data_IF_745833127360
#
_entry.id   IF_745833127360
#
_cell.length_a   1.000
_cell.length_b   1.000
_cell.length_c   1.000
_cell.angle_alpha   90.00
_cell.angle_beta   90.00
_cell.angle_gamma   90.00
#
_symmetry.space_group_name_H-M   'P 1'
#
loop_
_entity.id
_entity.type
_entity.pdbx_description
1 polymer ?
#
# COMPACT_ATOMS: atom_id res chain seq x y z
N UNK A 1 -11.44 2.41 -5.41
CA UNK A 1 -10.60 2.50 -6.16
C UNK A 1 -9.31 1.96 -6.31
N UNK A 2 -8.47 1.45 -5.00
CA UNK A 2 -7.46 0.87 -5.23
C UNK A 2 -7.96 -0.89 -5.65
N UNK A 3 -9.31 -1.11 -4.87
CA UNK A 3 -9.14 -2.53 -5.15
C UNK A 3 -9.91 -2.87 -6.54
N UNK A 4 -10.73 -1.51 -7.21
CA UNK A 4 -11.28 -1.64 -8.90
C UNK A 4 -9.53 -1.69 -9.44
N UNK A 5 -8.79 -0.61 -9.26
CA UNK A 5 -7.32 -0.65 -9.88
C UNK A 5 -6.66 -1.85 -10.47
N UNK A 6 -6.66 -2.84 -8.91
CA UNK A 6 -6.35 -4.22 -8.45
C UNK A 6 -6.96 -5.45 -9.61
N UNK A 7 -8.37 -4.97 -9.17
CA UNK A 7 -9.27 -6.26 -10.00
C UNK A 7 -8.59 -5.74 -11.48
N UNK A 8 -9.24 -4.48 -12.54
CA UNK A 8 -8.34 -4.37 -13.52
C UNK A 8 -7.63 -4.33 -14.18
N UNK A 9 -6.35 -4.52 -13.47
CA UNK A 9 -5.03 -4.49 -13.73
C UNK A 9 -4.39 -6.29 -13.54
N UNK A 10 -5.23 -7.08 -12.60
CA UNK A 10 -5.45 -8.22 -12.67
C UNK A 10 -6.24 -9.12 -13.43
N UNK A 11 -6.91 -9.20 -14.11
CA UNK A 11 -7.87 -9.39 -14.99
C UNK A 11 -7.31 -9.35 -16.07
N UNK A 12 -7.06 -8.42 -16.65
CA UNK A 12 -6.65 -8.11 -17.96
C UNK A 12 -5.68 -9.08 -18.33
N UNK A 13 -5.58 -9.24 -19.40
CA UNK A 13 -4.48 -10.57 -20.27
C UNK A 13 -3.13 -9.87 -20.25
N UNK A 14 -3.09 -8.58 -20.07
CA UNK A 14 -1.62 -8.06 -20.52
C UNK A 14 -0.54 -7.19 -19.22
N UNK A 15 -1.15 -7.73 -18.12
CA UNK A 15 -0.61 -7.16 -16.97
C UNK A 15 0.85 -7.49 -16.80
N UNK A 16 1.78 -6.33 -15.69
CA UNK A 16 3.13 -6.50 -15.73
C UNK A 16 3.53 -8.21 -15.15
N UNK A 17 4.80 -8.36 -15.38
CA UNK A 17 4.92 -10.06 -15.48
C UNK A 17 5.29 -10.58 -13.58
N UNK A 18 4.71 -9.34 -12.77
CA UNK A 18 4.87 -9.52 -11.45
C UNK A 18 3.64 -10.28 -10.69
N UNK A 19 2.35 -10.14 -11.91
CA UNK A 19 1.05 -10.49 -11.42
C UNK A 19 0.81 -12.21 -11.33
N UNK A 20 1.48 -12.65 -12.81
CA UNK A 20 1.93 -14.68 -13.04
C UNK A 20 2.72 -14.69 -12.44
N UNK A 21 3.66 -14.43 -11.41
CA UNK A 21 4.45 -14.94 -10.14
C UNK A 21 3.90 -15.70 -8.97
N UNK A 22 4.39 -16.74 -8.63
CA UNK A 22 3.85 -17.55 -7.63
C UNK A 22 3.88 -16.36 -5.96
N UNK A 23 2.96 -16.67 -4.87
CA UNK A 23 3.26 -15.90 -3.53
C UNK A 23 4.39 -16.67 -2.68
N UNK A 24 4.35 -18.08 -3.33
CA UNK A 24 5.87 -18.62 -2.59
C UNK A 24 7.34 -17.88 -3.00
N UNK A 25 7.79 -17.69 -4.68
CA UNK A 25 8.47 -16.61 -5.12
C UNK A 25 8.40 -15.42 -4.87
N UNK A 26 7.84 -14.70 -4.15
CA UNK A 26 8.00 -13.57 -4.19
C UNK A 26 8.38 -13.23 -2.69
N UNK A 27 7.79 -14.35 -2.00
CA UNK A 27 8.28 -14.39 -0.28
C UNK A 27 9.93 -14.96 -0.32
N UNK A 28 10.19 -15.31 -1.81
CA UNK A 28 11.58 -16.01 -1.47
C UNK A 28 11.57 -17.62 -0.64
N UNK A 29 10.63 -18.31 -0.77
CA UNK A 29 10.46 -19.75 -0.16
C UNK A 29 11.06 -20.79 -1.63
N UNK A 30 11.78 -21.78 -0.63
CA UNK A 30 12.43 -22.34 -1.80
C UNK A 30 10.96 -24.04 -2.16
N UNK A 31 11.11 -24.37 -3.37
CA UNK A 31 10.27 -25.40 -3.31
C UNK A 31 10.29 -26.82 -2.07
N UNK A 32 9.11 -26.84 -1.86
CA UNK A 32 8.92 -27.89 -0.71
C UNK A 32 9.12 -27.41 0.55
N UNK A 33 9.00 -26.08 1.40
CA UNK A 33 8.83 -25.30 2.26
C UNK A 33 7.55 -24.83 2.65
N UNK A 34 7.24 -25.34 3.52
CA UNK A 34 5.46 -24.65 3.58
C UNK A 34 4.67 -25.09 2.66
N UNK A 35 3.98 -26.14 2.47
CA UNK A 35 3.07 -26.93 1.84
C UNK A 35 1.79 -25.95 2.27
N UNK A 36 1.33 -25.40 2.61
CA UNK A 36 0.32 -24.85 3.12
C UNK A 36 -0.04 -23.60 2.27
N UNK A 37 1.09 -23.36 1.71
CA UNK A 37 1.07 -22.01 0.47
C UNK A 37 1.09 -22.18 -0.50
N UNK A 38 -0.54 -22.44 -1.13
CA UNK A 38 -0.77 -22.51 -2.46
C UNK A 38 0.30 -22.22 -3.28
N UNK A 39 0.66 -22.44 -4.51
CA UNK A 39 1.23 -21.78 -5.62
C UNK A 39 0.37 -21.24 -6.69
N UNK A 40 -0.68 -20.52 -6.13
CA UNK A 40 -1.75 -20.38 -7.44
C UNK A 40 -0.99 -18.39 -7.84
N UNK A 41 -0.98 -18.07 -8.71
CA UNK A 41 -0.62 -16.63 -9.21
C UNK A 41 -1.31 -15.89 -8.58
N UNK A 42 -0.40 -14.40 -8.02
CA UNK A 42 -0.26 -13.71 -7.45
C UNK A 42 -1.54 -12.98 -7.27
N UNK A 43 -2.25 -12.61 -8.98
CA UNK A 43 -3.50 -11.98 -9.05
C UNK A 43 -4.47 -13.20 -8.84
N UNK A 44 -4.94 -14.08 -8.67
CA UNK A 44 -6.08 -15.04 -8.23
C UNK A 44 -5.70 -14.72 -6.64
N UNK A 45 -5.27 -14.56 -6.09
CA UNK A 45 -4.47 -14.67 -4.43
C UNK A 45 -5.37 -13.51 -4.26
N UNK A 46 -4.74 -12.10 -4.54
CA UNK A 46 -4.79 -10.83 -3.93
C UNK A 46 -6.18 -10.50 -4.47
N UNK A 47 -6.43 -11.04 -6.06
CA UNK A 47 -8.67 -10.73 -5.96
C UNK A 47 -9.08 -11.69 -5.64
N UNK A 48 -8.97 -12.82 -4.89
CA UNK A 48 -9.86 -13.41 -4.08
C UNK A 48 -9.88 -12.23 -2.46
N UNK A 49 -8.99 -12.51 -1.67
CA UNK A 49 -8.57 -11.82 -0.77
C UNK A 49 -9.40 -10.14 -0.84
N UNK A 50 -9.22 -9.71 -1.70
CA UNK A 50 -10.09 -8.33 -1.97
C UNK A 50 -11.17 -8.16 -2.10
N UNK A 51 -11.92 -9.17 -2.74
CA UNK A 51 -13.56 -9.42 -3.37
C UNK A 51 -13.52 -10.15 -1.74
N UNK A 52 -13.02 -10.83 -0.82
CA UNK A 52 -13.51 -11.66 0.21
C UNK A 52 -13.43 -10.46 1.23
N UNK A 53 -12.33 -9.35 1.49
CA UNK A 53 -12.12 -8.33 2.21
C UNK A 53 -13.75 -6.93 2.21
N UNK A 54 -13.52 -6.79 0.83
CA UNK A 54 -14.53 -5.63 0.06
C UNK A 54 -15.96 -6.19 0.46
N UNK A 55 -16.49 -7.34 -0.04
CA UNK A 55 -17.71 -8.37 0.28
C UNK A 55 -17.49 -8.30 1.64
N UNK A 56 -16.92 -8.49 2.28
CA UNK A 56 -17.26 -8.23 3.87
C UNK A 56 -17.82 -7.08 4.60
N UNK A 57 -16.93 -5.96 4.09
CA UNK A 57 -17.24 -4.84 3.98
C UNK A 57 -18.66 -3.98 4.19
N UNK A 58 -18.51 -4.08 2.92
CA UNK A 58 -19.97 -4.14 1.95
C UNK A 58 -21.12 -4.79 2.71
N UNK A 59 -20.74 -5.76 2.81
CA UNK A 59 -21.88 -6.87 3.59
C UNK A 59 -21.92 -6.60 4.80
N UNK A 60 -21.18 -5.97 5.63
CA UNK A 60 -21.34 -5.60 7.09
C UNK A 60 -21.80 -4.38 7.12
N UNK A 61 -21.44 -3.62 6.17
CA UNK A 61 -21.94 -2.32 6.16
C UNK A 61 -23.80 -2.21 5.43
N UNK A 62 -23.87 -2.77 4.39
CA UNK A 62 -25.27 -3.61 4.05
C UNK A 62 -26.00 -4.15 5.67
N UNK A 63 -25.79 -4.67 6.01
CA UNK A 63 -26.43 -5.31 6.99
C UNK A 63 -26.76 -4.05 8.36
N UNK A 64 -25.43 -3.37 8.41
CA UNK A 64 -25.52 -2.76 9.36
C UNK A 64 -26.33 -1.00 8.41
N UNK A 65 -26.61 -1.09 7.74
CA UNK A 65 -27.60 0.52 6.76
C UNK A 65 -28.85 0.07 6.97
N UNK A 66 -29.29 -1.27 6.97
CA UNK A 66 -30.67 -1.79 6.59
C UNK A 66 -31.35 -1.30 8.46
N UNK A 67 -30.43 -1.25 9.17
CA UNK A 67 -31.26 -1.06 10.46
C UNK A 67 -30.37 0.26 11.22
N UNK A 68 -30.73 1.58 10.78
CA UNK A 68 -29.97 2.96 11.42
C UNK A 68 -28.89 3.73 10.46
N UNK A 69 -29.89 4.57 10.22
CA UNK A 69 -29.08 5.96 9.98
C UNK A 69 -28.37 6.20 11.45
N UNK A 70 -27.65 5.47 11.43
CA UNK A 70 -26.78 5.90 13.20
C UNK A 70 -25.72 6.54 12.81
N UNK A 71 -25.56 7.52 13.69
CA UNK A 71 -24.61 8.56 13.48
C UNK A 71 -22.81 8.03 13.85
N UNK A 72 -22.90 6.73 13.27
CA UNK A 72 -21.96 5.81 14.02
C UNK A 72 -21.06 5.83 12.36
N UNK A 73 -20.80 6.70 11.72
CA UNK A 73 -19.81 6.46 10.64
C UNK A 73 -18.63 5.96 11.14
N UNK A 74 -17.66 4.97 10.64
CA UNK A 74 -16.56 4.51 10.92
C UNK A 74 -15.36 5.43 11.50
N UNK A 75 -15.48 4.84 13.12
CA UNK A 75 -14.74 6.08 14.02
C UNK A 75 -13.30 6.73 13.24
N UNK A 76 -13.02 6.14 12.44
CA UNK A 76 -11.93 6.18 11.94
C UNK A 76 -12.02 7.38 10.54
N UNK A 77 -13.09 7.47 10.37
CA UNK A 77 -14.00 8.42 8.84
C UNK A 77 -14.29 9.49 9.91
N UNK A 78 -15.00 9.47 10.97
CA UNK A 78 -15.23 10.77 11.32
C UNK A 78 -14.45 11.79 12.79
N UNK A 79 -12.82 11.10 13.62
CA UNK A 79 -12.23 11.54 14.05
C UNK A 79 -10.97 11.72 13.40
N UNK A 80 -10.63 10.66 12.67
CA UNK A 80 -9.22 10.18 11.85
C UNK A 80 -8.99 10.01 10.64
N UNK A 81 -10.02 11.16 9.88
CA UNK A 81 -9.64 11.17 8.44
C UNK A 81 -8.53 12.03 8.04
N UNK A 82 -8.54 12.99 8.57
CA UNK A 82 -7.43 14.11 8.50
C UNK A 82 -5.75 13.23 8.25
N UNK A 83 -5.57 12.57 9.00
CA UNK A 83 -4.24 11.59 9.15
C UNK A 83 -4.19 10.51 8.12
N UNK A 84 -5.48 9.91 8.07
CA UNK A 84 -5.52 8.72 7.52
C UNK A 84 -5.55 9.07 5.74
N UNK A 85 -6.01 10.67 5.22
CA UNK A 85 -6.28 11.00 3.82
C UNK A 85 -4.67 11.09 3.43
N UNK A 86 -3.57 12.04 4.42
CA UNK A 86 -2.60 12.12 4.07
C UNK A 86 -1.96 11.05 3.69
N UNK A 87 -1.86 10.18 4.95
CA UNK A 87 -1.24 8.79 4.34
C UNK A 87 -1.35 7.82 3.16
N UNK A 88 -3.04 8.20 2.68
CA UNK A 88 -2.86 7.66 1.60
C UNK A 88 -2.52 8.16 0.54
N UNK A 89 -2.57 9.77 0.10
CA UNK A 89 -1.47 10.56 -0.58
C UNK A 89 -0.62 10.26 -0.73
N UNK A 90 0.34 9.91 0.43
CA UNK A 90 1.76 9.69 0.25
C UNK A 90 1.86 8.67 0.08
N UNK A 91 1.33 7.62 0.22
CA UNK A 91 1.51 6.52 -0.35
C UNK A 91 1.52 6.38 -2.05
N UNK A 92 0.06 6.92 -2.34
CA UNK A 92 -0.23 7.32 -3.71
C UNK A 92 1.12 8.04 -4.91
N UNK A 93 1.63 9.14 -4.08
CA UNK A 93 2.43 9.45 -4.49
C UNK A 93 3.93 8.81 -4.86
N UNK A 94 4.20 7.85 -3.33
CA UNK A 94 5.53 6.86 -3.48
C UNK A 94 5.14 6.17 -5.09
N UNK A 95 3.65 5.21 -4.90
CA UNK A 95 3.59 4.55 -6.01
C UNK A 95 3.80 5.08 -7.80
N UNK A 96 3.44 5.68 -7.77
CA UNK A 96 3.33 7.05 -8.86
C UNK A 96 4.82 7.39 -9.49
N UNK A 97 5.34 7.58 -7.81
CA UNK A 97 6.95 7.89 -8.49
C UNK A 97 7.79 7.28 -9.10
N UNK A 98 7.29 5.97 -8.10
CA UNK A 98 7.61 4.54 -8.93
C UNK A 98 8.05 4.32 -10.02
N UNK A 99 6.27 4.18 -10.76
CA UNK A 99 5.79 4.04 -11.70
C UNK A 99 6.40 4.77 -12.89
N UNK A 100 6.96 5.94 -12.75
CA UNK A 100 7.19 7.11 -13.71
C UNK A 100 8.72 6.41 -13.85
N UNK A 101 9.60 6.59 -12.56
CA UNK A 101 11.17 6.20 -12.31
C UNK A 101 11.30 4.72 -13.50
N UNK A 102 10.87 3.89 -13.10
CA UNK A 102 10.72 2.58 -13.71
C UNK A 102 9.99 2.57 -15.26
N UNK A 103 9.98 3.21 -15.55
CA UNK A 103 9.17 3.75 -16.94
C UNK A 103 10.24 4.66 -17.86
N UNK A 104 11.25 5.35 -16.95
CA UNK A 104 11.88 6.42 -17.66
C UNK A 104 13.29 5.49 -18.04
N UNK A 105 13.95 4.47 -16.63
CA UNK A 105 14.85 3.81 -16.40
C UNK A 105 14.80 2.37 -17.40
N UNK A 106 13.38 2.16 -17.71
CA UNK A 106 13.94 1.14 -18.06
C UNK A 106 13.84 -0.19 -17.21
N UNK A 107 13.38 -0.40 -16.03
CA UNK A 107 13.75 -0.76 -14.90
C UNK A 107 12.33 -2.05 -14.77
N UNK A 108 12.34 -2.96 -14.05
CA UNK A 108 11.21 -3.99 -13.98
C UNK A 108 10.35 -3.30 -13.16
N UNK A 109 8.95 -3.79 -13.06
CA UNK A 109 8.11 -3.20 -12.71
C UNK A 109 8.01 -3.22 -10.88
N UNK A 110 7.87 -2.07 -10.42
CA UNK A 110 8.58 -1.50 -9.07
C UNK A 110 7.40 -2.06 -7.87
N UNK A 111 6.87 -3.22 -7.97
CA UNK A 111 6.14 -4.23 -7.15
C UNK A 111 6.37 -5.88 -6.96
N UNK A 112 6.17 -5.71 -5.61
CA UNK A 112 5.28 -5.42 -4.22
C UNK A 112 6.01 -4.04 -3.50
N UNK A 113 5.52 -3.15 -3.41
CA UNK A 113 5.83 -2.24 -2.16
C UNK A 113 5.53 -1.94 -0.99
N UNK A 114 6.95 -1.49 -0.10
CA UNK A 114 6.26 -2.09 1.80
C UNK A 114 5.41 -1.21 2.14
N UNK A 115 5.01 -0.15 1.55
CA UNK A 115 4.11 1.17 1.68
C UNK A 115 2.70 0.79 2.19
N UNK A 116 2.27 -0.24 1.81
CA UNK A 116 1.42 -0.83 1.66
C UNK A 116 1.09 -1.87 2.52
N UNK A 117 2.01 -2.32 3.66
CA UNK A 117 2.15 -3.37 4.87
C UNK A 117 1.32 -2.85 5.53
N UNK A 118 0.98 -1.65 6.44
CA UNK A 118 -0.22 -0.77 7.33
C UNK A 118 -1.48 -0.99 6.48
N UNK A 119 -1.74 -0.62 5.29
CA UNK A 119 -2.53 -0.58 4.54
C UNK A 119 -3.27 -2.05 4.60
N UNK A 120 -2.68 -3.11 4.15
CA UNK A 120 -3.35 -4.44 4.21
C UNK A 120 -3.71 -5.06 6.38
N UNK A 121 -2.31 -4.67 6.64
CA UNK A 121 -2.94 -4.91 8.19
C UNK A 121 -3.80 -4.36 8.65
N UNK A 122 -4.13 -3.06 8.11
CA UNK A 122 -5.56 -2.42 8.90
C UNK A 122 -6.88 -2.82 7.75
N UNK A 123 -6.15 -3.24 6.82
CA UNK A 123 -7.98 -4.15 5.75
C UNK A 123 -8.46 -5.39 6.93
N UNK A 124 -6.99 -5.89 6.76
CA UNK A 124 -7.46 -7.57 8.23
C UNK A 124 -7.79 -7.28 9.15
N UNK A 125 -8.40 -6.13 9.77
CA UNK A 125 -8.55 -5.92 11.20
C UNK A 125 -10.18 -6.36 11.26
N UNK A 126 -10.65 -5.69 10.13
CA UNK A 126 -12.26 -6.05 9.77
C UNK A 126 -13.21 -7.02 9.60
N UNK A 127 -12.62 -8.07 8.73
CA UNK A 127 -13.15 -8.95 8.71
C UNK A 127 -12.61 -10.62 9.92
N UNK A 128 -11.37 -10.10 10.32
CA UNK A 128 -10.70 -11.17 10.93
C UNK A 128 -11.16 -11.29 12.31
N UNK A 129 -12.14 -10.60 12.85
CA UNK A 129 -12.86 -11.02 14.14
C UNK A 129 -14.28 -11.85 14.08
N UNK A 130 -14.65 -11.46 12.87
CA UNK A 130 -15.92 -12.19 12.41
C UNK A 130 -15.81 -13.22 12.15
N UNK A 131 -14.78 -13.91 11.19
CA UNK A 131 -15.02 -15.57 10.87
C UNK A 131 -14.14 -16.41 11.50
N UNK A 132 -13.10 -15.93 12.60
CA UNK A 132 -11.80 -16.76 13.41
C UNK A 132 -12.20 -16.65 14.87
N UNK A 133 -13.27 -15.41 15.43
CA UNK A 133 -13.37 -15.36 16.67
C UNK A 133 -12.38 -15.00 17.52
N UNK A 134 -11.68 -14.29 16.86
CA UNK A 134 -9.85 -13.77 17.33
C UNK A 134 -10.55 -12.08 17.95
N UNK A 135 -10.01 -12.18 19.30
CA UNK A 135 -10.03 -10.81 20.23
C UNK A 135 -9.23 -9.63 19.04
N UNK A 136 -9.62 -8.66 18.86
CA UNK A 136 -9.34 -7.81 17.81
C UNK A 136 -7.65 -7.51 17.93
N UNK A 137 -7.19 -7.63 16.70
CA UNK A 137 -5.48 -7.80 16.85
C UNK A 137 -4.88 -6.64 18.12
N UNK A 138 -5.76 -4.99 17.94
CA UNK A 138 -5.01 -4.54 19.11
C UNK A 138 -6.14 -3.48 19.35
N UNK A 139 -6.41 -3.46 20.58
CA UNK A 139 -6.97 -2.67 21.66
C UNK A 139 -7.50 -1.65 20.97
N UNK A 140 -8.73 -1.40 21.09
CA UNK A 140 -9.71 -0.19 20.45
C UNK A 140 -9.06 1.76 20.59
N UNK A 141 -8.33 1.71 21.94
CA UNK A 141 -7.48 2.81 22.63
C UNK A 141 -6.40 2.75 21.77
N UNK A 142 -5.49 1.99 21.21
CA UNK A 142 -4.50 1.94 20.16
C UNK A 142 -4.67 2.57 18.70
N UNK A 143 -5.98 2.47 18.52
CA UNK A 143 -6.30 2.76 16.72
C UNK A 143 -5.65 4.17 16.54
N UNK A 144 -5.36 5.41 16.91
CA UNK A 144 -5.18 6.21 16.72
C UNK A 144 -3.28 6.03 16.76
N UNK A 145 -2.87 6.09 17.23
CA UNK A 145 -1.43 5.70 17.33
C UNK A 145 -0.65 5.03 16.25
N UNK A 146 -1.54 3.77 15.87
CA UNK A 146 -1.29 2.90 14.97
C UNK A 146 -1.80 3.73 13.67
N UNK A 147 -2.65 4.80 13.18
CA UNK A 147 -3.08 5.55 12.51
C UNK A 147 -1.92 6.57 12.26
N UNK A 148 -1.04 7.75 13.64
CA UNK A 148 -0.18 7.86 12.93
C UNK A 148 1.38 7.85 13.08
N UNK A 149 1.42 6.34 13.71
CA UNK A 149 2.51 5.65 13.12
C UNK A 149 2.60 5.22 11.47
N UNK A 150 1.75 4.96 11.26
CA UNK A 150 1.42 5.17 9.48
C UNK A 150 1.73 5.36 8.93
N UNK A 151 1.56 6.88 9.25
CA UNK A 151 1.44 8.10 8.18
C UNK A 151 2.93 8.13 8.84
N UNK A 152 3.46 8.81 9.98
CA UNK A 152 4.75 8.56 9.96
C UNK A 152 5.72 7.88 9.18
N UNK A 153 5.30 6.55 8.99
CA UNK A 153 6.17 6.14 8.16
C UNK A 153 6.02 6.26 6.36
N UNK A 154 4.48 6.46 5.95
CA UNK A 154 5.03 6.92 4.87
C UNK A 154 5.22 8.42 4.30
N UNK A 155 5.16 9.39 5.16
CA UNK A 155 6.25 10.45 5.39
C UNK A 155 7.54 10.27 5.21
N UNK A 156 7.80 9.15 5.89
CA UNK A 156 9.87 9.04 5.95
C UNK A 156 10.14 8.39 4.70
N UNK A 157 9.51 7.63 4.10
CA UNK A 157 9.60 6.80 3.41
C UNK A 157 9.67 7.22 1.68
N UNK A 158 8.27 8.11 1.65
CA UNK A 158 8.28 9.18 0.47
C UNK A 158 8.99 10.45 0.47
N UNK A 159 9.51 10.73 1.51
CA UNK A 159 10.50 11.48 1.91
C UNK A 159 11.95 11.18 1.51
N UNK A 160 12.06 9.89 1.81
CA UNK A 160 13.71 9.24 1.64
C UNK A 160 13.75 9.03 0.11
N UNK A 161 12.29 8.18 -0.58
CA UNK A 161 12.43 8.59 -1.81
C UNK A 161 12.27 10.04 -2.84
N UNK A 162 12.31 10.70 -2.55
CA UNK A 162 12.04 11.92 -3.27
C UNK A 162 12.93 12.60 -2.76
N UNK A 163 14.10 12.43 -2.03
CA UNK A 163 15.21 13.14 -2.03
C UNK A 163 16.35 12.26 -2.77
N UNK A 164 16.83 11.06 -2.87
CA UNK A 164 16.99 10.75 -3.38
C UNK A 164 17.28 10.25 -4.71
N UNK A 165 15.78 10.56 -5.70
CA UNK A 165 15.47 10.94 -6.93
C UNK A 165 16.24 11.99 -7.49
N UNK A 166 15.80 13.48 -6.90
CA UNK A 166 16.54 14.66 -6.44
C UNK A 166 18.12 14.50 -6.43
N UNK A 167 18.72 14.32 -5.62
CA UNK A 167 20.12 13.75 -5.41
C UNK A 167 20.39 13.53 -6.95
N UNK A 168 20.00 12.37 -7.03
CA UNK A 168 20.70 11.06 -8.35
C UNK A 168 20.75 12.40 -9.54
N UNK A 169 19.11 12.73 -9.91
CA UNK A 169 18.91 13.89 -11.24
C UNK A 169 19.75 14.88 -10.93
N UNK A 170 20.02 15.72 -9.73
CA UNK A 170 21.17 16.87 -9.71
C UNK A 170 22.17 16.65 -10.00
N UNK A 171 22.50 15.17 -9.20
CA UNK A 171 24.10 14.95 -9.71
C UNK A 171 24.31 14.27 -11.35
N UNK A 172 23.39 13.79 -11.78
CA UNK A 172 23.53 13.45 -13.52
C UNK A 172 23.32 14.75 -14.17
N UNK A 173 22.65 16.07 -14.19
CA UNK A 173 22.33 17.03 -14.88
C UNK A 173 23.76 18.06 -14.22
N UNK A 174 24.20 18.00 -13.27
CA UNK A 174 26.00 19.11 -12.66
C UNK A 174 24.56 20.16 -12.15
N UNK A 175 23.42 20.08 -11.88
CA UNK A 175 22.84 21.26 -11.05
C UNK A 175 22.16 21.21 -9.92
N UNK A 176 22.74 21.95 -8.64
CA UNK A 176 21.34 21.75 -7.35
C UNK A 176 20.41 22.20 -7.88
N UNK A 177 19.25 21.18 -6.74
CA UNK A 177 17.89 21.66 -7.22
C UNK A 177 17.44 22.51 -5.89
N UNK A 178 18.41 21.65 -4.66
CA UNK A 178 17.84 22.61 -3.40
C UNK A 178 19.03 23.50 -2.78
N UNK A 179 19.90 23.77 -3.66
CA UNK A 179 20.68 24.97 -3.06
C UNK A 179 21.79 25.21 -3.96
N UNK A 180 22.43 26.79 -4.05
CA UNK A 180 23.13 27.44 -5.08
C UNK A 180 24.28 26.90 -5.27
N UNK A 181 24.74 26.70 -6.99
CA UNK A 181 26.25 26.09 -6.79
C UNK A 181 27.10 27.39 -7.12
N UNK A 182 28.27 27.40 -6.22
CA UNK A 182 29.15 28.93 -6.30
C UNK A 182 30.13 28.37 -7.09
N UNK A 183 30.51 29.16 -7.69
CA UNK A 183 31.98 28.70 -8.93
C UNK A 183 33.29 29.03 -7.67
N UNK A 184 33.88 27.75 -8.12
CA UNK A 184 34.80 27.48 -7.02
C UNK A 184 35.91 28.79 -7.87
N UNK A 185 36.54 29.93 -6.56
CA UNK A 185 37.57 30.94 -6.68
C UNK A 185 38.70 30.06 -7.40
N UNK A 186 39.09 30.00 -8.65
CA UNK A 186 40.11 29.46 -9.05
C UNK A 186 41.62 30.63 -8.32
N UNK A 187 41.95 29.66 -7.18
CA UNK A 187 43.12 30.22 -6.64
C UNK A 187 44.73 30.30 -7.57
#
# INVERSE_FOLDING_TARGET
MLVILFVLTGLLEGGPVFWGSSLREVLGLAPGRCTWISDYPINVFLNALSILVLGSNVVNGFHRTGVQLSPYLPRIVTHHLTPFMIYCGCSFGYMAGRIILAHVTKAPFPFPHRVYIPLILGSLKAPLPAYFNWNSLFPMEYEYHYILLALAYSIAIYAHFAISVICEVCDYFDIWCLSIKHPKKQL
#
